data_IF_108130022378
#
_entry.id   IF_108130022378
#
_cell.length_a   1.000
_cell.length_b   1.000
_cell.length_c   1.000
_cell.angle_alpha   90.00
_cell.angle_beta   90.00
_cell.angle_gamma   90.00
#
_symmetry.space_group_name_H-M   'P 1'
#
loop_
_entity.id
_entity.type
_entity.pdbx_description
1 polymer ?
#
# COMPACT_ATOMS: atom_id res chain seq x y z
N UNK A 1 15.00 -4.35 -26.45
CA UNK A 1 15.68 -3.31 -27.02
C UNK A 1 17.53 -4.06 -26.64
N UNK A 2 18.04 -4.10 -27.31
CA UNK A 2 19.82 -4.29 -27.15
C UNK A 2 20.17 -3.59 -25.81
N UNK A 3 19.90 -2.41 -25.39
CA UNK A 3 20.43 -1.86 -24.12
C UNK A 3 19.36 -2.37 -22.92
N UNK A 4 18.71 -3.46 -23.76
CA UNK A 4 18.10 -3.90 -21.76
C UNK A 4 18.95 -4.59 -21.10
N UNK A 5 18.69 -4.59 -20.18
CA UNK A 5 19.92 -5.58 -18.78
C UNK A 5 19.63 -6.93 -19.29
N UNK A 6 18.57 -7.62 -19.02
CA UNK A 6 18.79 -8.83 -19.85
C UNK A 6 19.59 -9.73 -21.16
N UNK A 7 19.62 -8.24 -21.74
CA UNK A 7 20.81 -8.81 -22.95
C UNK A 7 21.96 -8.55 -23.06
N UNK A 8 22.33 -7.70 -22.41
CA UNK A 8 24.01 -7.21 -21.74
C UNK A 8 24.63 -7.93 -20.82
N UNK A 9 23.40 -8.83 -19.97
CA UNK A 9 24.20 -9.52 -18.57
C UNK A 9 23.30 -10.91 -18.69
N UNK A 10 22.76 -11.50 -19.68
CA UNK A 10 22.32 -12.87 -19.92
C UNK A 10 23.17 -13.97 -19.20
N UNK A 11 24.23 -14.14 -18.45
CA UNK A 11 24.47 -14.51 -17.34
C UNK A 11 23.85 -14.60 -15.79
N UNK A 12 22.88 -13.81 -15.89
CA UNK A 12 22.31 -13.29 -14.74
C UNK A 12 20.89 -13.39 -14.79
N UNK A 13 20.59 -14.00 -16.32
CA UNK A 13 19.24 -14.29 -16.95
C UNK A 13 18.68 -16.21 -16.38
N UNK A 14 17.61 -16.49 -15.41
CA UNK A 14 17.17 -18.04 -15.69
C UNK A 14 16.31 -18.13 -16.42
N UNK A 15 15.78 -19.52 -17.30
CA UNK A 15 14.55 -19.30 -17.77
C UNK A 15 14.28 -20.59 -16.87
N UNK A 16 12.83 -20.36 -16.55
CA UNK A 16 12.17 -21.29 -15.64
C UNK A 16 10.34 -20.66 -16.08
N UNK A 17 10.10 -21.09 -16.78
CA UNK A 17 8.50 -21.27 -17.00
C UNK A 17 8.81 -19.74 -18.43
N UNK A 18 9.16 -18.79 -17.39
CA UNK A 18 9.52 -17.30 -18.24
C UNK A 18 11.06 -16.86 -18.10
N UNK A 19 11.20 -15.81 -18.22
CA UNK A 19 12.59 -15.53 -18.29
C UNK A 19 12.42 -14.52 -16.82
N UNK A 20 13.60 -14.74 -15.70
CA UNK A 20 13.65 -14.28 -14.67
C UNK A 20 15.20 -13.62 -14.70
N UNK A 21 15.45 -13.21 -13.73
CA UNK A 21 16.75 -12.24 -12.75
C UNK A 21 16.91 -13.38 -11.83
N UNK A 22 18.14 -13.53 -11.49
CA UNK A 22 18.55 -14.52 -10.48
C UNK A 22 18.66 -13.66 -9.40
N UNK A 23 17.82 -13.83 -8.38
CA UNK A 23 18.03 -12.92 -7.00
C UNK A 23 18.86 -13.44 -5.94
N UNK A 24 19.60 -14.13 -6.71
CA UNK A 24 21.19 -14.79 -5.28
C UNK A 24 22.23 -13.72 -6.57
N UNK A 25 21.80 -12.97 -7.58
CA UNK A 25 23.15 -12.29 -8.20
C UNK A 25 23.06 -11.13 -7.59
N UNK A 26 24.03 -10.05 -6.75
CA UNK A 26 24.55 -9.11 -5.94
C UNK A 26 23.88 -8.12 -7.51
N UNK A 27 24.55 -8.04 -8.38
CA UNK A 27 24.43 -6.62 -9.46
C UNK A 27 22.80 -6.88 -10.67
N UNK A 28 22.11 -8.00 -9.91
CA UNK A 28 20.50 -7.88 -10.48
C UNK A 28 20.02 -7.07 -8.54
N UNK A 29 20.15 -7.22 -7.88
CA UNK A 29 20.11 -6.38 -6.89
C UNK A 29 20.19 -4.35 -7.21
N UNK A 30 21.39 -4.71 -7.49
CA UNK A 30 21.91 -3.33 -7.61
C UNK A 30 21.09 -2.83 -8.92
N UNK A 31 21.04 -3.55 -9.73
CA UNK A 31 20.19 -2.67 -11.39
C UNK A 31 18.87 -2.39 -10.79
N UNK A 32 17.75 -3.53 -10.16
CA UNK A 32 16.95 -3.03 -9.40
C UNK A 32 16.59 -1.85 -8.56
N UNK A 33 17.41 -1.65 -7.55
CA UNK A 33 17.53 -0.40 -7.25
C UNK A 33 17.95 0.67 -7.82
N UNK A 34 18.65 0.50 -8.71
CA UNK A 34 19.05 2.20 -9.59
C UNK A 34 18.03 2.47 -10.11
N UNK A 35 17.64 1.51 -11.04
CA UNK A 35 15.90 1.79 -11.63
C UNK A 35 14.70 2.66 -10.97
N UNK A 36 14.76 1.90 -9.26
CA UNK A 36 13.69 2.64 -8.31
C UNK A 36 14.64 3.88 -8.20
N UNK A 37 15.34 4.05 -7.48
CA UNK A 37 16.51 5.08 -7.21
C UNK A 37 15.91 6.50 -8.45
N UNK A 38 16.20 5.99 -9.89
CA UNK A 38 16.38 6.59 -10.94
C UNK A 38 14.62 7.15 -10.96
N UNK A 39 13.47 6.41 -11.19
CA UNK A 39 12.20 6.99 -11.00
C UNK A 39 12.07 7.84 -10.26
N UNK A 40 12.17 7.65 -8.72
CA UNK A 40 12.04 8.47 -7.17
C UNK A 40 12.98 10.05 -7.82
N UNK A 41 14.11 9.47 -8.17
CA UNK A 41 14.57 10.86 -8.51
C UNK A 41 14.07 11.77 -9.91
N UNK A 42 13.47 11.30 -10.95
CA UNK A 42 13.02 11.99 -12.10
C UNK A 42 11.83 12.18 -12.04
N UNK A 43 10.90 11.51 -11.05
CA UNK A 43 9.40 11.79 -11.28
C UNK A 43 8.88 12.13 -10.03
N UNK A 44 8.24 12.23 -9.94
CA UNK A 44 7.30 13.41 -8.69
C UNK A 44 6.11 12.32 -7.90
N UNK A 45 6.77 11.09 -7.54
CA UNK A 45 6.03 10.12 -7.24
C UNK A 45 5.84 9.92 -5.73
N UNK A 46 4.53 9.56 -5.29
CA UNK A 46 4.47 9.74 -3.67
C UNK A 46 5.19 8.08 -3.00
N UNK A 47 5.18 7.10 -3.80
CA UNK A 47 5.29 5.41 -3.57
C UNK A 47 6.56 5.02 -4.17
N UNK A 48 7.15 4.27 -3.62
CA UNK A 48 7.80 2.83 -4.81
C UNK A 48 6.91 1.55 -4.34
N UNK A 49 6.14 0.65 -5.12
CA UNK A 49 6.14 -0.63 -4.54
C UNK A 49 5.77 -1.95 -5.83
N UNK A 50 6.39 -2.97 -4.80
CA UNK A 50 6.51 -4.39 -5.49
C UNK A 50 5.88 -5.56 -5.17
N UNK A 51 5.61 -6.11 -6.21
CA UNK A 51 4.73 -7.11 -6.46
C UNK A 51 5.69 -8.19 -5.36
N UNK A 52 4.59 -9.63 -5.74
CA UNK A 52 4.90 -10.90 -4.51
C UNK A 52 5.89 -12.08 -5.47
N UNK A 53 6.72 -11.42 -6.90
CA UNK A 53 7.02 -11.91 -7.70
C UNK A 53 8.88 -12.85 -7.24
N UNK A 54 9.06 -12.56 -6.24
CA UNK A 54 10.34 -12.90 -5.35
C UNK A 54 11.11 -14.01 -6.06
N UNK A 55 10.49 -14.92 -6.34
CA UNK A 55 10.73 -16.10 -6.67
C UNK A 55 9.93 -17.34 -7.40
N UNK A 56 9.93 -17.69 -8.68
CA UNK A 56 8.74 -18.23 -9.32
C UNK A 56 7.78 -19.12 -8.48
N UNK A 57 6.36 -18.79 -8.76
CA UNK A 57 5.43 -19.73 -8.31
C UNK A 57 5.72 -20.89 -8.43
N UNK A 58 5.58 -22.36 -8.14
CA UNK A 58 5.85 -23.44 -7.93
C UNK A 58 5.04 -24.03 -9.30
N UNK A 59 3.54 -24.24 -9.87
CA UNK A 59 2.91 -23.80 -11.26
C UNK A 59 4.00 -23.13 -12.60
N UNK A 60 4.41 -22.35 -12.52
CA UNK A 60 5.01 -21.92 -13.28
C UNK A 60 6.25 -22.32 -13.49
N UNK A 61 7.18 -22.90 -12.19
CA UNK A 61 8.78 -23.61 -12.10
C UNK A 61 8.43 -24.60 -10.84
N UNK A 62 8.91 -25.49 -10.87
CA UNK A 62 9.67 -26.29 -9.70
C UNK A 62 10.93 -26.36 -9.23
N UNK A 63 11.75 -25.75 -10.23
CA UNK A 63 13.10 -25.55 -9.73
C UNK A 63 13.64 -24.49 -10.39
N UNK A 64 13.81 -23.83 -9.53
CA UNK A 64 14.80 -22.47 -10.02
C UNK A 64 16.29 -23.17 -10.38
N UNK A 65 16.44 -22.56 -11.51
CA UNK A 65 18.07 -22.73 -11.87
C UNK A 65 19.36 -21.75 -11.55
N UNK A 66 19.44 -21.58 -10.14
CA UNK A 66 20.34 -21.10 -9.42
C UNK A 66 21.33 -21.56 -8.76
N UNK A 67 21.18 -23.02 -9.00
CA UNK A 67 22.76 -24.00 -8.63
C UNK A 67 24.06 -23.47 -8.71
N UNK A 68 24.21 -22.82 -9.31
CA UNK A 68 25.41 -22.35 -9.83
C UNK A 68 26.06 -20.85 -9.05
N UNK A 69 24.97 -20.15 -8.63
CA UNK A 69 25.41 -19.13 -7.63
C UNK A 69 24.70 -19.73 -6.45
N UNK A 70 24.46 -20.55 -6.06
CA UNK A 70 24.02 -21.02 -4.73
C UNK A 70 25.81 -21.58 -4.34
N UNK A 71 26.52 -22.76 -5.38
CA UNK A 71 27.35 -22.99 -4.95
C UNK A 71 28.45 -22.31 -4.74
N UNK A 72 28.41 -21.12 -5.24
CA UNK A 72 29.93 -19.77 -5.40
C UNK A 72 29.29 -19.15 -3.84
N UNK A 73 28.29 -19.57 -3.52
CA UNK A 73 28.00 -18.54 -2.30
C UNK A 73 28.48 -19.50 -1.26
N UNK A 74 28.78 -21.16 -1.42
CA UNK A 74 29.50 -22.00 -0.32
C UNK A 74 30.62 -21.54 -0.57
N UNK A 75 31.23 -21.71 -1.71
CA UNK A 75 32.69 -21.54 -1.89
C UNK A 75 33.09 -20.47 -1.37
N UNK A 76 32.15 -19.30 -1.66
CA UNK A 76 32.76 -18.16 -0.39
C UNK A 76 32.77 -18.43 1.14
N UNK A 77 32.20 -19.45 1.53
CA UNK A 77 32.08 -19.82 2.75
C UNK A 77 30.89 -19.60 3.70
N UNK A 78 29.70 -19.63 2.88
CA UNK A 78 27.89 -19.49 2.97
C UNK A 78 28.02 -20.82 3.52
N UNK A 79 27.44 -20.73 4.14
CA UNK A 79 26.70 -21.66 5.62
C UNK A 79 25.45 -21.99 5.52
N UNK A 80 24.51 -21.03 4.99
CA UNK A 80 22.59 -21.67 4.77
C UNK A 80 22.28 -22.32 3.99
N UNK A 81 21.52 -23.07 4.32
CA UNK A 81 20.55 -24.27 3.47
C UNK A 81 20.35 -23.80 2.31
N UNK A 82 20.03 -24.38 0.95
CA UNK A 82 19.56 -23.69 -0.48
C UNK A 82 18.65 -22.68 0.25
N UNK A 83 17.47 -23.26 0.56
CA UNK A 83 15.92 -22.25 1.56
C UNK A 83 16.28 -21.05 1.95
N UNK A 84 16.89 -21.37 2.50
CA UNK A 84 17.30 -19.97 3.36
C UNK A 84 18.13 -18.82 3.51
N UNK A 85 19.09 -19.23 2.21
CA UNK A 85 19.96 -18.78 1.20
C UNK A 85 18.92 -17.64 0.48
N UNK A 86 18.06 -18.22 -0.33
CA UNK A 86 17.55 -17.96 -1.53
C UNK A 86 16.43 -16.71 -0.29
N UNK A 87 16.07 -17.13 0.97
CA UNK A 87 15.20 -16.32 1.78
C UNK A 87 16.39 -15.04 1.94
N UNK A 88 17.28 -15.26 2.50
CA UNK A 88 18.32 -14.27 2.46
C UNK A 88 18.62 -13.05 1.69
N UNK A 89 18.79 -13.64 0.20
CA UNK A 89 19.05 -12.89 -0.87
C UNK A 89 17.56 -12.18 -1.21
N UNK A 90 16.38 -12.65 -1.02
CA UNK A 90 15.29 -11.80 -0.84
C UNK A 90 15.30 -10.68 0.14
N UNK A 91 15.52 -11.47 1.48
CA UNK A 91 15.10 -10.29 2.69
C UNK A 91 16.39 -9.00 2.60
N UNK A 92 17.70 -9.32 2.40
CA UNK A 92 18.60 -8.44 1.66
C UNK A 92 18.38 -7.31 0.86
N UNK A 93 17.51 -7.84 -0.35
CA UNK A 93 16.75 -6.81 -1.64
C UNK A 93 16.04 -5.77 -0.88
N UNK A 94 15.01 -6.66 0.10
CA UNK A 94 14.14 -5.79 0.48
C UNK A 94 14.73 -4.06 1.37
N UNK A 95 15.49 -5.00 1.99
CA UNK A 95 16.30 -4.12 3.22
C UNK A 95 16.96 -2.48 2.59
N UNK A 96 17.77 -3.17 1.32
CA UNK A 96 18.14 -2.53 0.33
C UNK A 96 17.52 -1.43 -0.26
N UNK A 97 16.56 -2.04 -0.86
CA UNK A 97 15.40 -1.08 -1.47
C UNK A 97 14.78 -0.19 -0.54
N UNK A 98 14.19 -0.72 0.54
CA UNK A 98 13.78 0.58 1.38
C UNK A 98 14.77 1.60 1.78
N UNK A 99 15.91 1.58 2.24
CA UNK A 99 16.92 2.14 2.96
C UNK A 99 17.00 3.14 1.17
N UNK A 100 17.80 2.74 0.14
CA UNK A 100 17.85 3.19 -1.22
C UNK A 100 17.06 4.41 -1.82
N UNK A 101 15.65 3.83 -1.58
CA UNK A 101 14.55 4.67 -1.81
C UNK A 101 14.84 6.03 -0.92
N UNK A 102 14.54 5.73 0.34
CA UNK A 102 14.46 6.98 1.87
C UNK A 102 15.80 7.90 1.33
N UNK A 103 17.32 7.12 1.56
CA UNK A 103 18.56 7.89 0.67
C UNK A 103 17.90 9.17 -0.64
N UNK A 104 17.55 8.81 -1.40
CA UNK A 104 16.72 9.59 -2.70
C UNK A 104 15.52 10.11 -2.17
N UNK A 105 14.78 10.34 -1.57
CA UNK A 105 13.90 11.13 -1.16
C UNK A 105 13.15 10.73 0.20
N UNK A 106 13.38 10.92 1.01
CA UNK A 106 12.95 10.78 2.49
C UNK A 106 11.35 10.67 2.62
N UNK A 107 11.04 11.02 2.09
CA UNK A 107 9.15 10.71 2.09
C UNK A 107 8.58 9.91 1.12
N UNK A 108 9.42 9.65 0.17
CA UNK A 108 8.64 8.67 -0.71
C UNK A 108 8.72 7.53 0.29
N UNK A 109 7.15 6.59 -0.12
CA UNK A 109 7.10 4.98 0.66
C UNK A 109 7.73 4.23 -0.18
N UNK A 110 7.63 2.98 0.37
CA UNK A 110 7.99 1.78 -0.27
C UNK A 110 6.97 1.00 0.53
N UNK A 111 6.24 0.35 -0.47
CA UNK A 111 5.39 -0.51 -0.57
C UNK A 111 5.46 -1.99 -0.75
N UNK A 112 4.95 -2.98 0.11
CA UNK A 112 5.32 -4.13 -0.93
C UNK A 112 3.99 -4.95 -1.04
N UNK A 113 2.81 -5.94 -1.83
CA UNK A 113 2.08 -6.74 -2.15
C UNK A 113 2.33 -8.04 -1.55
N UNK A 114 3.00 -9.02 -0.88
CA UNK A 114 3.12 -10.09 -0.83
C UNK A 114 2.07 -11.00 -0.92
N UNK A 115 2.08 -12.12 -1.29
CA UNK A 115 1.09 -13.37 -0.80
C UNK A 115 0.46 -13.29 0.32
N UNK A 116 -1.03 -13.11 0.28
CA UNK A 116 -1.78 -13.24 1.84
C UNK A 116 -1.21 -13.79 2.75
N UNK A 117 -0.89 -15.51 2.51
CA UNK A 117 -0.75 -16.44 3.74
C UNK A 117 1.12 -16.47 3.52
N UNK A 118 1.62 -16.17 4.69
CA UNK A 118 2.76 -15.98 4.59
C UNK A 118 3.37 -18.04 5.21
N UNK A 119 2.79 -18.76 5.82
CA UNK A 119 3.14 -19.98 6.02
C UNK A 119 1.32 -20.51 6.47
N UNK A 120 1.17 -22.02 6.07
CA UNK A 120 0.29 -22.73 6.20
C UNK A 120 -0.18 -22.79 7.49
N UNK A 121 -1.13 -22.90 8.76
CA UNK A 121 -1.04 -22.69 10.16
C UNK A 121 -0.92 -21.53 11.34
N UNK A 122 -0.83 -20.30 10.16
CA UNK A 122 -0.44 -19.28 10.32
C UNK A 122 -1.44 -17.95 9.73
N UNK A 123 -3.01 -17.64 10.67
CA UNK A 123 -2.72 -18.44 11.62
C UNK A 123 -3.72 -19.43 11.66
N UNK A 124 -3.71 -20.23 13.34
CA UNK A 124 -4.22 -21.84 12.83
C UNK A 124 -5.03 -21.65 12.04
N UNK A 125 -6.11 -22.92 11.40
CA UNK A 125 -7.01 -23.10 10.09
C UNK A 125 -6.37 -22.65 9.15
N UNK A 126 -5.74 -22.17 8.57
CA UNK A 126 -5.25 -21.53 7.76
C UNK A 126 -4.23 -22.31 6.58
N UNK A 127 -4.93 -22.67 4.89
CA UNK A 127 -4.37 -23.47 4.19
C UNK A 127 -3.93 -23.01 2.60
N UNK A 128 -3.09 -23.59 2.19
CA UNK A 128 -2.85 -22.55 0.84
C UNK A 128 -1.39 -23.00 0.62
N UNK A 129 -0.95 -22.19 0.33
CA UNK A 129 0.55 -22.48 -0.52
C UNK A 129 1.71 -21.36 0.41
N UNK A 130 2.47 -21.96 0.90
CA UNK A 130 3.86 -21.47 1.77
C UNK A 130 4.68 -20.83 1.30
N UNK A 131 3.75 -19.20 1.28
CA UNK A 131 5.19 -18.53 0.64
C UNK A 131 6.32 -18.36 1.20
N UNK A 132 6.56 -18.59 2.40
CA UNK A 132 8.07 -18.54 3.25
C UNK A 132 8.77 -19.60 2.26
N UNK A 133 8.32 -20.94 2.55
CA UNK A 133 8.91 -22.20 1.58
C UNK A 133 9.39 -22.30 0.27
N UNK A 134 7.86 -21.78 -0.28
CA UNK A 134 8.41 -21.92 -2.09
C UNK A 134 8.49 -20.78 -3.07
N UNK A 135 8.09 -19.19 -2.37
CA UNK A 135 8.44 -18.43 -3.51
C UNK A 135 9.63 -17.66 -2.38
N UNK A 136 10.29 -17.90 -1.47
CA UNK A 136 11.40 -17.28 -0.36
C UNK A 136 10.56 -16.44 0.00
N UNK A 137 9.81 -16.00 0.53
CA UNK A 137 9.19 -14.60 0.62
C UNK A 137 8.68 -14.32 2.35
N UNK A 138 9.93 -13.71 3.06
CA UNK A 138 9.81 -14.23 4.32
C UNK A 138 9.35 -12.48 4.56
N UNK A 139 8.08 -12.69 4.35
CA UNK A 139 6.77 -11.15 4.38
C UNK A 139 6.49 -10.69 5.78
N UNK A 140 6.48 -11.85 6.57
CA UNK A 140 6.34 -11.62 8.15
C UNK A 140 7.49 -10.85 8.65
N UNK A 141 8.92 -11.08 8.35
CA UNK A 141 10.41 -10.29 8.72
C UNK A 141 10.06 -9.03 7.79
N UNK A 142 9.75 -8.24 6.95
CA UNK A 142 9.62 -7.60 6.54
C UNK A 142 9.05 -6.41 7.14
N UNK A 143 7.62 -6.61 7.18
CA UNK A 143 7.05 -6.22 8.37
C UNK A 143 7.48 -6.05 9.89
N UNK A 144 7.85 -7.05 10.33
CA UNK A 144 8.32 -6.92 11.73
C UNK A 144 9.81 -6.09 11.70
N UNK A 145 10.33 -6.00 10.88
CA UNK A 145 11.67 -5.39 10.59
C UNK A 145 11.69 -3.72 10.48
N UNK A 146 10.31 -3.51 9.70
CA UNK A 146 9.87 -2.22 9.37
C UNK A 146 10.88 -1.80 7.97
N UNK A 147 11.11 -2.37 7.47
CA UNK A 147 11.38 -2.65 5.76
C UNK A 147 10.17 -2.12 4.79
N UNK A 148 9.22 -1.58 5.25
CA UNK A 148 8.08 -0.80 4.38
C UNK A 148 7.52 0.17 5.45
N UNK A 149 7.10 0.91 4.44
CA UNK A 149 6.05 2.14 4.96
C UNK A 149 4.35 1.65 5.10
N UNK A 150 3.67 1.07 4.15
CA UNK A 150 2.85 0.13 3.68
C UNK A 150 3.26 -1.34 3.49
N UNK A 151 2.23 -2.02 3.64
CA UNK A 151 2.25 -3.60 3.70
C UNK A 151 0.98 -3.35 3.12
N UNK A 152 1.01 -4.24 2.01
CA UNK A 152 -0.47 -4.97 1.18
C UNK A 152 -0.68 -6.49 1.30
N UNK A 153 -0.64 -6.90 1.66
CA UNK A 153 -1.11 -8.41 1.48
C UNK A 153 -2.02 -8.80 1.16
N UNK A 154 -2.04 -9.86 -0.42
CA UNK A 154 -3.05 -10.04 -0.88
C UNK A 154 -4.13 -11.11 -0.38
N UNK A 155 -4.95 -10.70 0.20
CA UNK A 155 -6.15 -11.27 1.40
C UNK A 155 -7.51 -11.48 0.35
N UNK A 156 -7.33 -12.10 -0.82
CA UNK A 156 -7.99 -12.69 -2.21
C UNK A 156 -9.06 -13.10 -2.12
N UNK A 157 -9.48 -13.49 -0.52
CA UNK A 157 -10.17 -14.78 -0.32
C UNK A 157 -11.13 -13.75 0.26
N UNK A 158 -12.59 -14.49 0.23
CA UNK A 158 -14.02 -14.35 0.63
C UNK A 158 -13.82 -14.41 2.55
N UNK A 159 -14.73 -13.52 2.82
CA UNK A 159 -15.03 -13.42 4.43
C UNK A 159 -15.46 -14.93 5.17
N UNK A 160 -16.38 -15.49 4.12
CA UNK A 160 -16.87 -17.27 4.07
C UNK A 160 -15.81 -17.99 4.13
N UNK A 161 -14.24 -17.85 3.41
CA UNK A 161 -13.47 -19.10 3.30
C UNK A 161 -13.13 -19.52 4.35
N UNK A 162 -13.36 -21.00 4.40
CA UNK A 162 -12.96 -21.91 5.43
C UNK A 162 -11.60 -22.19 5.76
N UNK A 163 -11.08 -22.37 4.76
CA UNK A 163 -9.32 -22.20 4.88
C UNK A 163 -8.21 -21.45 3.98
N UNK A 164 -8.83 -20.21 3.82
CA UNK A 164 -8.37 -18.85 3.75
C UNK A 164 -9.14 -17.20 4.11
N UNK A 165 -9.68 -17.59 5.31
CA UNK A 165 -10.68 -16.80 5.83
C UNK A 165 -10.20 -14.91 5.71
N UNK A 166 -10.55 -14.06 5.31
CA UNK A 166 -10.45 -12.93 5.07
C UNK A 166 -9.80 -12.09 6.43
N UNK A 167 -10.73 -12.66 7.49
CA UNK A 167 -11.35 -11.81 8.72
C UNK A 167 -9.83 -12.44 9.75
N UNK A 168 -9.88 -13.88 9.33
CA UNK A 168 -8.82 -14.35 10.15
C UNK A 168 -7.39 -14.13 9.55
N UNK A 169 -6.83 -14.26 8.54
CA UNK A 169 -5.93 -13.12 7.98
C UNK A 169 -5.53 -11.91 8.70
N UNK A 170 -6.30 -11.23 8.35
CA UNK A 170 -6.71 -9.58 8.33
C UNK A 170 -6.14 -9.35 9.87
N UNK A 171 -6.66 -9.90 10.77
CA UNK A 171 -6.80 -10.45 12.45
C UNK A 171 -5.11 -10.72 12.81
N UNK A 172 -4.44 -11.58 11.58
CA UNK A 172 -2.89 -12.23 11.86
C UNK A 172 -2.15 -11.19 11.24
N UNK A 173 -1.85 -10.31 10.46
CA UNK A 173 -1.45 -9.47 10.06
C UNK A 173 -1.02 -8.48 10.84
N UNK A 174 -2.43 -7.91 11.50
CA UNK A 174 -2.76 -6.65 12.14
C UNK A 174 -1.37 -7.13 13.37
N UNK A 175 -1.52 -8.55 14.42
CA UNK A 175 -0.84 -8.80 15.32
C UNK A 175 0.93 -8.90 14.71
N UNK A 176 0.74 -8.90 13.60
CA UNK A 176 2.58 -9.09 12.97
C UNK A 176 2.88 -7.64 12.88
N UNK A 177 1.94 -7.08 13.26
CA UNK A 177 2.53 -5.32 12.25
C UNK A 177 2.52 -4.60 13.82
N UNK A 178 4.12 -5.28 13.98
CA UNK A 178 4.88 -4.41 15.66
C UNK A 178 5.38 -3.23 15.74
N UNK A 179 5.76 -2.80 14.34
CA UNK A 179 6.50 -1.72 14.09
C UNK A 179 5.60 -0.07 13.54
N UNK A 180 3.65 -1.13 13.59
CA UNK A 180 2.54 -0.25 13.31
C UNK A 180 2.97 0.70 11.81
N UNK A 181 3.59 -0.01 11.27
CA UNK A 181 3.47 0.41 9.44
C UNK A 181 1.92 0.64 9.01
N UNK A 182 1.71 0.90 7.97
CA UNK A 182 0.61 1.16 6.89
C UNK A 182 0.29 -0.24 7.20
N UNK A 183 -0.95 -0.90 7.33
CA UNK A 183 -1.50 -2.10 6.62
C UNK A 183 -2.36 -1.96 5.86
N UNK A 184 -2.13 -2.60 4.57
CA UNK A 184 -3.51 -1.83 3.66
C UNK A 184 -3.63 -3.09 3.04
N UNK A 185 -4.69 -4.41 3.26
CA UNK A 185 -4.96 -5.21 2.64
C UNK A 185 -5.03 -5.26 1.29
N UNK A 186 -4.57 -5.85 0.34
CA UNK A 186 -5.32 -6.00 -1.22
C UNK A 186 -6.77 -6.84 -0.87
N UNK A 187 -7.70 -6.15 -1.69
CA UNK A 187 -8.97 -6.36 -1.85
C UNK A 187 -9.16 -7.41 -3.42
N UNK A 188 -9.60 -7.74 -3.83
CA UNK A 188 -10.15 -8.91 -4.99
C UNK A 188 -11.21 -8.24 -5.49
N UNK A 189 -11.21 -7.16 -5.84
CA UNK A 189 -12.16 -6.86 -6.37
C UNK A 189 -12.67 -7.00 -8.04
N UNK A 190 -11.35 -7.79 -8.62
CA UNK A 190 -12.07 -8.32 -10.16
C UNK A 190 -12.83 -9.68 -9.92
N UNK A 191 -12.85 -10.51 -8.73
CA UNK A 191 -13.55 -11.27 -8.41
C UNK A 191 -15.42 -11.24 -8.20
N UNK A 192 -15.18 -9.58 -8.27
CA UNK A 192 -16.87 -9.78 -7.89
C UNK A 192 -17.39 -9.80 -9.25
N UNK A 193 -18.72 -10.46 -9.14
CA UNK A 193 -19.40 -11.34 -10.40
C UNK A 193 -18.40 -12.17 -11.57
N UNK A 194 -17.42 -12.10 -11.45
CA UNK A 194 -16.68 -13.27 -12.55
C UNK A 194 -16.79 -15.04 -11.43
N UNK A 195 -16.33 -15.90 -12.68
CA UNK A 195 -16.28 -17.45 -12.29
C UNK A 195 -14.71 -17.70 -12.34
N UNK A 196 -13.98 -18.55 -12.17
CA UNK A 196 -14.90 -19.33 -10.97
C UNK A 196 -14.91 -18.49 -9.25
N UNK A 197 -15.75 -18.95 -8.66
CA UNK A 197 -16.08 -18.41 -7.56
C UNK A 197 -16.17 -17.18 -7.10
N UNK A 198 -17.32 -16.56 -7.90
CA UNK A 198 -17.80 -15.31 -7.89
C UNK A 198 -18.02 -14.27 -6.49
N UNK A 199 -17.23 -13.28 -6.09
CA UNK A 199 -17.80 -12.49 -4.97
C UNK A 199 -19.30 -11.80 -5.32
N UNK A 200 -19.83 -11.95 -4.58
CA UNK A 200 -21.27 -11.13 -4.59
C UNK A 200 -20.39 -9.57 -4.41
N UNK A 201 -22.09 -8.57 -5.04
CA UNK A 201 -21.27 -6.90 -4.80
C UNK A 201 -21.43 -6.45 -3.49
N UNK A 202 -21.76 -7.07 -2.30
CA UNK A 202 -21.66 -6.76 -0.95
C UNK A 202 -20.22 -7.31 -0.53
N UNK A 203 -19.40 -8.51 -0.85
CA UNK A 203 -18.21 -8.75 -0.18
C UNK A 203 -17.02 -7.77 0.25
N UNK A 204 -17.01 -7.22 -0.86
CA UNK A 204 -16.09 -6.11 -0.88
C UNK A 204 -16.42 -4.74 0.06
N UNK A 205 -17.76 -4.47 0.28
CA UNK A 205 -18.07 -3.20 0.85
C UNK A 205 -17.82 -3.85 1.97
N UNK A 206 -18.16 -5.18 2.41
CA UNK A 206 -17.88 -5.96 4.15
C UNK A 206 -16.32 -5.66 4.25
N UNK A 207 -15.84 -6.22 3.50
CA UNK A 207 -14.28 -6.33 3.66
C UNK A 207 -13.64 -5.27 4.27
N UNK A 208 -14.13 -3.75 3.65
CA UNK A 208 -14.14 -2.40 3.79
C UNK A 208 -14.32 -2.22 4.78
N UNK A 209 -15.36 -2.62 5.72
CA UNK A 209 -15.88 -2.32 6.72
C UNK A 209 -15.70 -3.07 7.96
N UNK A 210 -14.88 -4.71 7.66
CA UNK A 210 -13.99 -5.19 8.65
C UNK A 210 -12.24 -4.11 8.67
N UNK A 211 -11.92 -4.10 7.58
CA UNK A 211 -10.47 -3.31 7.71
C UNK A 211 -10.94 -1.76 8.44
N UNK A 212 -11.74 -1.08 8.70
CA UNK A 212 -12.17 0.01 9.73
C UNK A 212 -12.34 -0.71 10.78
N UNK A 213 -12.97 -1.93 10.83
CA UNK A 213 -13.16 -1.95 12.60
C UNK A 213 -11.81 -2.57 12.97
N UNK A 214 -10.77 -2.97 11.80
CA UNK A 214 -9.76 -3.38 12.60
C UNK A 214 -8.26 -2.21 13.14
N UNK A 215 -8.79 -1.19 12.13
CA UNK A 215 -8.17 0.34 12.35
C UNK A 215 -8.33 0.77 13.93
N UNK A 216 -8.71 0.39 14.86
CA UNK A 216 -9.04 0.61 16.21
C UNK A 216 -8.16 -0.07 16.95
N UNK A 217 -7.31 -1.21 16.66
CA UNK A 217 -6.25 -2.38 17.08
C UNK A 217 -5.06 -1.72 16.80
N UNK A 218 -3.99 -2.46 17.96
CA UNK A 218 -2.85 -1.64 17.38
C UNK A 218 -2.22 -2.87 16.46
N UNK A 219 -1.48 -1.96 15.73
CA UNK A 219 -1.03 -2.95 14.38
C UNK A 219 -2.01 -2.70 13.34
N UNK A 220 -3.19 -2.39 13.49
CA UNK A 220 -5.06 -2.43 12.63
C UNK A 220 -4.30 -1.89 11.53
N UNK A 221 -5.08 -2.73 10.35
CA UNK A 221 -5.34 -1.81 9.28
C UNK A 221 -6.24 -0.38 8.84
N UNK A 222 -4.61 0.62 8.43
CA UNK A 222 -5.45 1.88 8.34
C UNK A 222 -5.98 2.11 6.96
N UNK A 223 -6.03 1.30 6.01
CA UNK A 223 -7.26 1.32 4.62
C UNK A 223 -6.50 -0.09 3.93
N UNK A 224 -6.62 -0.03 2.74
CA UNK A 224 -6.92 -0.94 1.52
C UNK A 224 -7.00 -0.77 0.28
N UNK A 225 -6.63 -1.88 -0.40
CA UNK A 225 -5.97 -2.07 -2.07
C UNK A 225 -6.72 -2.16 -2.80
N UNK A 226 -7.63 -1.64 -3.44
CA UNK A 226 -8.84 -3.15 -4.62
C UNK A 226 -8.19 -3.47 -6.13
N UNK A 227 -7.82 -4.68 -5.78
CA UNK A 227 -7.16 -5.15 -6.80
C UNK A 227 -8.43 -5.44 -8.10
N UNK A 228 -8.90 -5.24 -8.89
CA UNK A 228 -7.99 -4.31 -9.68
C UNK A 228 -8.47 -2.61 -10.32
N UNK A 229 -8.20 -1.64 -10.81
CA UNK A 229 -8.87 -0.77 -11.30
C UNK A 229 -9.51 -0.74 -12.26
N UNK A 230 -9.66 -2.05 -13.03
CA UNK A 230 -10.51 -2.11 -14.11
C UNK A 230 -11.87 -3.14 -13.14
N UNK A 231 -12.02 -3.67 -12.21
CA UNK A 231 -13.25 -3.58 -11.53
C UNK A 231 -14.10 -2.41 -11.22
N UNK A 232 -13.25 -1.54 -10.74
CA UNK A 232 -14.00 -0.03 -9.92
C UNK A 232 -14.24 0.56 -11.15
N UNK A 233 -13.54 0.62 -12.13
CA UNK A 233 -14.22 1.46 -13.85
C UNK A 233 -15.31 0.98 -13.71
N UNK A 234 -15.43 -0.44 -14.11
CA UNK A 234 -16.49 -0.79 -14.66
C UNK A 234 -17.85 -1.14 -13.98
N UNK A 235 -17.85 -0.79 -12.75
CA UNK A 235 -18.54 -0.86 -11.29
C UNK A 235 -19.28 -2.07 -11.32
N UNK A 236 -18.61 -3.30 -11.41
CA UNK A 236 -19.24 -4.49 -11.76
C UNK A 236 -19.80 -4.67 -10.45
N UNK A 237 -21.58 -5.23 -10.87
CA UNK A 237 -23.03 -5.02 -10.02
C UNK A 237 -22.82 -4.19 -9.21
N UNK A 238 -22.27 -3.00 -9.84
CA UNK A 238 -22.81 -1.67 -8.55
C UNK A 238 -21.79 -1.52 -7.55
N UNK A 239 -20.89 -2.20 -6.95
CA UNK A 239 -19.73 -2.20 -5.82
C UNK A 239 -19.38 -0.80 -5.54
N UNK A 240 -18.97 -0.40 -6.81
CA UNK A 240 -17.75 0.79 -6.57
C UNK A 240 -19.01 2.10 -6.15
N UNK A 241 -20.21 2.06 -6.74
CA UNK A 241 -21.15 3.02 -6.63
C UNK A 241 -21.61 2.81 -5.15
N UNK A 242 -21.83 1.81 -4.67
CA UNK A 242 -22.17 1.38 -3.11
C UNK A 242 -21.00 1.79 -2.13
N UNK A 243 -19.45 1.74 -2.47
CA UNK A 243 -18.53 2.08 -1.31
C UNK A 243 -18.83 3.83 -1.71
N UNK A 244 -18.68 4.48 -2.74
CA UNK A 244 -18.54 5.78 -2.83
C UNK A 244 -19.89 6.50 -1.93
N UNK A 245 -21.26 6.24 -2.51
CA UNK A 245 -21.97 6.40 -1.61
C UNK A 245 -22.31 5.65 -0.10
N UNK A 246 -21.46 4.94 0.25
CA UNK A 246 -21.19 4.54 1.67
C UNK A 246 -19.89 4.84 2.17
N UNK A 247 -19.40 3.89 2.49
CA UNK A 247 -18.22 4.13 3.16
C UNK A 247 -17.05 5.33 3.14
N UNK A 248 -17.05 5.52 1.70
CA UNK A 248 -16.17 6.08 0.85
C UNK A 248 -16.98 7.70 0.72
N UNK A 249 -17.95 7.76 1.42
CA UNK A 249 -18.45 8.86 0.62
C UNK A 249 -18.27 10.51 0.86
N UNK A 250 -17.41 11.05 2.01
CA UNK A 250 -16.71 11.56 2.09
C UNK A 250 -15.06 11.83 2.23
N UNK A 251 -14.81 10.80 0.78
CA UNK A 251 -13.76 10.82 0.69
C UNK A 251 -12.58 10.03 2.10
N UNK A 252 -11.17 9.39 1.56
CA UNK A 252 -10.39 9.32 2.91
C UNK A 252 -9.24 9.79 2.89
N UNK A 253 -8.19 10.18 3.70
CA UNK A 253 -7.22 11.03 4.10
C UNK A 253 -6.26 9.75 4.21
N UNK A 254 -5.26 9.08 3.28
CA UNK A 254 -3.84 8.59 4.05
C UNK A 254 -3.84 9.09 5.37
N UNK A 255 -3.34 7.91 5.93
CA UNK A 255 -2.90 8.05 7.72
C UNK A 255 -1.62 8.51 7.35
N UNK A 256 -1.08 9.34 8.50
CA UNK A 256 0.18 10.35 8.90
C UNK A 256 1.38 9.17 8.67
N UNK A 257 2.49 8.88 8.04
CA UNK A 257 3.79 8.12 8.05
C UNK A 257 4.40 9.29 8.87
N UNK A 258 4.13 9.23 10.46
CA UNK A 258 4.80 9.75 11.42
C UNK A 258 6.21 9.20 11.30
N UNK A 259 6.69 8.17 10.97
CA UNK A 259 8.19 7.46 10.90
C UNK A 259 8.96 8.16 9.61
N UNK A 260 8.45 8.92 8.83
CA UNK A 260 9.21 9.52 7.86
C UNK A 260 9.62 10.73 7.59
N UNK A 261 8.37 11.40 8.53
CA UNK A 261 8.44 13.09 8.87
C UNK A 261 6.92 13.05 10.12
N UNK A 262 7.32 13.71 11.22
CA UNK A 262 6.77 13.71 12.23
C UNK A 262 6.03 14.70 12.41
N UNK A 263 6.30 16.06 11.52
CA UNK A 263 6.39 17.54 11.74
C UNK A 263 5.14 17.72 10.71
N UNK A 264 3.85 18.35 12.11
CA UNK A 264 2.69 19.09 10.71
C UNK A 264 2.65 20.83 10.27
N UNK A 265 2.13 20.61 9.65
CA UNK A 265 2.61 21.66 8.51
C UNK A 265 1.77 23.00 9.77
N UNK A 266 1.99 24.19 9.11
CA UNK A 266 1.73 25.46 9.74
C UNK A 266 0.20 25.76 9.72
N UNK A 267 -0.46 25.59 10.37
CA UNK A 267 -1.86 26.11 10.55
C UNK A 267 -2.34 27.20 9.31
N UNK A 268 -3.36 26.87 8.86
CA UNK A 268 -3.84 27.77 7.82
C UNK A 268 -4.58 29.05 8.15
N UNK A 269 -4.43 30.08 7.34
CA UNK A 269 -5.47 31.03 7.95
C UNK A 269 -7.28 31.02 7.12
N UNK A 270 -7.82 31.25 7.85
CA UNK A 270 -9.09 30.75 6.75
C UNK A 270 -10.01 31.92 7.03
N UNK A 271 -10.57 32.08 5.82
CA UNK A 271 -11.44 33.43 5.49
C UNK A 271 -12.57 32.42 5.19
N UNK A 272 -13.85 33.21 5.90
CA UNK A 272 -15.26 32.76 4.91
C UNK A 272 -16.11 33.66 5.10
N UNK A 273 -16.61 34.01 3.53
CA UNK A 273 -17.44 35.10 3.11
C UNK A 273 -18.65 34.80 2.21
N UNK A 274 -19.67 35.36 2.36
CA UNK A 274 -21.29 35.11 1.90
C UNK A 274 -20.37 35.12 0.34
N UNK A 275 -21.57 34.38 -0.71
CA UNK A 275 -21.31 35.00 -2.00
C UNK A 275 -22.25 34.41 -2.90
N UNK A 276 -23.58 35.38 -2.41
CA UNK A 276 -24.87 34.61 -2.89
C UNK A 276 -25.37 33.74 -2.50
N UNK A 277 -25.79 32.72 -3.31
CA UNK A 277 -26.11 31.25 -1.95
C UNK A 277 -25.21 30.50 -1.42
N UNK A 278 -23.82 30.78 -1.83
CA UNK A 278 -22.67 30.03 -1.59
C UNK A 278 -22.26 31.04 -0.12
N UNK A 279 -20.93 30.04 0.89
CA UNK A 279 -20.11 30.56 1.59
C UNK A 279 -18.90 30.15 0.56
N UNK A 280 -17.65 31.61 0.34
CA UNK A 280 -16.45 31.45 -0.28
C UNK A 280 -15.83 30.83 1.07
N UNK A 281 -14.74 29.86 0.68
CA UNK A 281 -14.09 29.14 1.67
C UNK A 281 -12.56 29.72 1.25
N UNK A 282 -11.66 30.62 1.46
CA UNK A 282 -10.58 30.82 1.19
C UNK A 282 -9.49 30.77 2.50
N UNK A 283 -8.37 30.05 1.93
CA UNK A 283 -7.44 29.85 2.90
C UNK A 283 -5.97 30.13 2.20
N UNK A 284 -4.85 30.69 3.54
CA UNK A 284 -3.84 31.32 3.08
C UNK A 284 -2.60 29.72 2.36
N UNK A 285 -1.64 30.33 1.95
CA UNK A 285 -0.44 29.34 1.42
C UNK A 285 0.13 28.66 2.61
N UNK A 286 0.42 27.34 2.83
CA UNK A 286 1.19 26.74 3.43
C UNK A 286 2.11 26.42 3.36
N UNK A 287 3.80 26.33 3.08
CA UNK A 287 4.60 25.55 2.46
C UNK A 287 5.09 24.68 2.28
N UNK A 288 4.51 23.87 2.86
CA UNK A 288 4.63 22.07 2.94
C UNK A 288 3.77 21.31 3.00
N UNK A 289 2.24 22.50 2.19
CA UNK A 289 0.70 21.36 2.62
C UNK A 289 0.97 20.68 0.68
N UNK A 290 0.54 19.53 0.80
CA UNK A 290 -0.20 18.66 -0.03
C UNK A 290 -1.42 19.41 -0.11
N UNK A 291 -2.70 19.18 0.11
CA UNK A 291 -3.37 19.36 0.13
C UNK A 291 -4.23 19.97 1.45
N UNK A 292 -5.35 20.31 0.94
CA UNK A 292 -6.26 21.06 2.90
C UNK A 292 -7.35 20.09 2.81
N UNK A 293 -7.71 19.76 3.99
CA UNK A 293 -8.44 19.00 4.28
C UNK A 293 -10.29 20.36 4.69
N UNK A 294 -11.09 20.53 3.60
CA UNK A 294 -11.74 21.31 4.11
C UNK A 294 -12.98 20.41 4.70
N UNK A 295 -13.77 20.79 5.56
CA UNK A 295 -14.87 20.15 6.73
C UNK A 295 -15.93 21.35 6.95
N UNK A 296 -17.12 21.02 6.65
CA UNK A 296 -17.96 21.75 6.97
C UNK A 296 -19.33 21.05 7.36
N UNK A 297 -20.07 21.68 8.64
CA UNK A 297 -21.24 21.10 8.96
C UNK A 297 -22.59 21.52 8.70
N UNK A 298 -23.38 20.92 8.06
CA UNK A 298 -24.85 21.46 7.68
C UNK A 298 -26.07 20.91 8.40
N UNK A 299 -26.31 21.47 9.09
CA UNK A 299 -27.88 20.76 10.23
C UNK A 299 -27.19 20.34 11.20
N UNK A 300 -26.07 20.06 11.55
CA UNK A 300 -25.49 19.53 12.68
C UNK A 300 -24.58 18.39 11.55
N UNK A 301 -24.71 17.63 10.40
CA UNK A 301 -23.83 16.81 9.81
C UNK A 301 -22.48 17.21 9.28
N UNK A 302 -21.56 16.37 9.32
CA UNK A 302 -20.61 17.21 8.66
C UNK A 302 -19.83 16.18 7.43
N UNK A 303 -20.10 17.19 6.53
CA UNK A 303 -19.30 16.66 5.00
C UNK A 303 -17.59 17.09 5.76
N UNK A 304 -17.10 16.42 4.00
CA UNK A 304 -15.82 16.92 4.14
C UNK A 304 -15.13 16.59 2.25
N UNK A 305 -14.36 17.75 2.18
CA UNK A 305 -13.45 17.84 0.66
C UNK A 305 -11.93 17.40 0.60
N UNK A 306 -11.22 16.98 0.26
CA UNK A 306 -9.60 17.15 0.10
C UNK A 306 -9.60 17.81 -1.07
N UNK A 307 -9.17 19.03 -1.12
CA UNK A 307 -8.78 19.94 -1.52
C UNK A 307 -7.04 20.20 -2.31
N UNK A 308 -6.25 19.74 -3.31
CA UNK A 308 -5.48 20.59 -3.86
C UNK A 308 -4.41 21.69 -3.60
N UNK A 309 -3.50 21.53 -2.87
CA UNK A 309 -3.07 23.33 -1.99
C UNK A 309 -2.87 24.64 -2.89
N UNK A 310 -2.96 23.95 -3.93
CA UNK A 310 -2.59 24.74 -5.39
C UNK A 310 -3.94 25.88 -5.36
N UNK A 311 -5.08 25.26 -5.03
CA UNK A 311 -6.45 25.83 -5.34
C UNK A 311 -6.49 26.21 -3.59
N UNK A 312 -6.93 27.33 -3.82
CA UNK A 312 -6.77 28.54 -2.79
C UNK A 312 -8.39 28.77 -1.79
N UNK A 313 -9.08 28.60 -2.93
CA UNK A 313 -11.07 29.41 -2.78
C UNK A 313 -11.90 28.20 -3.37
N UNK A 314 -12.63 27.74 -2.35
CA UNK A 314 -13.36 26.75 -2.85
C UNK A 314 -14.79 27.44 -2.15
N UNK A 315 -16.01 27.42 -2.87
CA UNK A 315 -17.17 27.57 -3.10
C UNK A 315 -18.07 26.16 -2.32
N UNK A 316 -18.91 26.59 -1.41
CA UNK A 316 -20.03 25.50 -0.99
C UNK A 316 -20.86 26.06 -0.64
N UNK A 317 -22.37 25.60 -0.63
CA UNK A 317 -23.50 25.49 -0.81
C UNK A 317 -24.26 26.27 1.04
N UNK A 318 -24.41 27.71 0.78
CA UNK A 318 -24.25 28.56 2.38
C UNK A 318 -25.20 27.91 3.39
N UNK A 319 -26.78 27.13 2.52
CA UNK A 319 -28.18 26.96 3.29
C UNK A 319 -27.23 25.79 4.34
N UNK A 320 -27.87 26.31 5.82
CA UNK A 320 -27.81 25.40 6.51
C UNK A 320 -26.03 25.15 7.30
N UNK A 321 -25.66 25.62 6.93
CA UNK A 321 -24.19 25.77 7.11
C UNK A 321 -23.47 26.58 8.79
N UNK A 322 -23.26 25.74 9.16
CA UNK A 322 -22.76 26.24 10.97
C UNK A 322 -21.69 26.15 11.39
N UNK A 323 -20.63 25.87 10.41
CA UNK A 323 -19.28 25.96 10.98
C UNK A 323 -18.81 25.18 9.53
N UNK A 324 -17.35 25.80 9.66
CA UNK A 324 -16.24 25.28 8.85
C UNK A 324 -14.54 25.30 9.22
N UNK A 325 -14.07 24.03 9.14
CA UNK A 325 -12.79 23.56 10.03
C UNK A 325 -11.93 23.27 8.86
N UNK A 326 -11.16 23.58 8.14
CA UNK A 326 -9.67 23.25 7.69
C UNK A 326 -8.48 22.84 7.93
N UNK A 327 -7.92 22.14 7.73
CA UNK A 327 -6.36 21.96 7.75
C UNK A 327 -5.03 22.23 6.79
N UNK A 328 -4.37 22.22 7.21
CA UNK A 328 -3.50 21.84 5.94
C UNK A 328 -2.69 20.60 6.11
N UNK A 329 -2.53 19.53 5.02
CA UNK A 329 -2.32 18.41 4.68
C UNK A 329 -1.12 18.22 4.18
N UNK A 330 0.35 17.63 4.53
CA UNK A 330 1.44 17.59 3.82
C UNK A 330 1.86 16.21 3.11
N UNK A 331 2.58 15.90 2.75
CA UNK A 331 2.77 15.05 1.71
C UNK A 331 2.56 13.58 2.10
N UNK A 332 3.24 13.62 3.12
CA UNK A 332 3.34 12.16 4.14
C UNK A 332 1.69 12.44 5.31
N UNK A 333 0.93 13.15 4.96
CA UNK A 333 -0.38 12.93 5.80
C UNK A 333 -0.64 13.77 6.87
N UNK A 334 0.63 14.32 7.51
CA UNK A 334 0.32 15.06 8.72
C UNK A 334 -0.45 15.75 8.70
N UNK A 335 -1.30 16.49 9.37
CA UNK A 335 -2.50 17.63 9.34
C UNK A 335 -2.12 18.77 10.37
N UNK A 336 -1.88 19.93 9.96
CA UNK A 336 -1.98 21.11 10.81
C UNK A 336 -3.03 21.40 12.22
N UNK A 337 -3.13 22.03 12.95
CA UNK A 337 -3.62 22.36 13.77
C UNK A 337 -5.35 23.04 13.08
N UNK A 338 -6.46 22.74 13.53
CA UNK A 338 -7.20 23.37 12.87
C UNK A 338 -7.59 24.94 12.70
N UNK A 339 -8.46 25.16 11.64
CA UNK A 339 -8.46 26.59 11.03
C UNK A 339 -9.90 26.36 11.35
N UNK A 340 -10.42 27.28 12.32
CA UNK A 340 -12.08 26.97 12.10
C UNK A 340 -12.73 28.43 12.25
N UNK A 341 -13.74 28.36 11.66
CA UNK A 341 -14.78 29.39 10.92
C UNK A 341 -16.38 28.73 11.64
N UNK A 342 -17.27 30.29 12.25
CA UNK A 342 -18.56 29.64 12.61
C UNK A 342 -19.10 31.24 12.44
N UNK A 343 -20.45 31.29 11.97
CA UNK A 343 -21.46 32.23 11.55
C UNK A 343 -21.16 33.18 12.93
#
# INVERSE_FOLDING_TARGET
APSHFAVRRPDLVRKCGQLWFDPGEPAVHDQAIAVMRDVVRRYDVDAVHIDDFFYPYPDTCTSFPDSATYRRYQQGGGALSLGDWRRDNVNRFVERMYRAVHEERATARVGISPFGIWRPGNPAGITGLDAFGTIYADSRRWLQSGWVDYFAPQLYWSIASSGQSFPALLGWWAQQNTMRRHLWPGLASYRIGTDPGPFSAAEIPSQVALVREAAATSGGATGSILYNATSVRTNRLGFATALAGGLYAGGAIPPATTWLDGTAPAALALTVVPSGSSLQVTTSASGDAWWWLLRWRVNGAWRQRLVPSTQRTVDIAASGVDGVVVNAVDRVGNASADAVWRP
#
